data_IF_522261596210
#
_entry.id   IF_522261596210
#
_cell.length_a   1.000
_cell.length_b   1.000
_cell.length_c   1.000
_cell.angle_alpha   90.00
_cell.angle_beta   90.00
_cell.angle_gamma   90.00
#
_symmetry.space_group_name_H-M   'P 1'
#
loop_
_entity.id
_entity.type
_entity.pdbx_description
1 polymer ?
#
# COMPACT_ATOMS: atom_id res chain seq x y z
N UNK A 1 2.91 25.60 14.45
CA UNK A 1 2.69 24.73 14.28
C UNK A 1 3.00 24.39 15.02
N UNK A 2 3.24 24.65 15.01
CA UNK A 2 2.99 23.81 14.95
C UNK A 2 3.33 23.58 15.20
N UNK A 3 3.44 23.45 16.03
CA UNK A 3 3.48 22.67 16.19
C UNK A 3 3.34 22.15 16.66
N UNK A 4 3.10 22.50 16.79
CA UNK A 4 3.40 22.12 16.63
C UNK A 4 3.33 21.19 17.38
N UNK A 5 3.28 21.52 17.11
CA UNK A 5 3.56 21.29 16.60
C UNK A 5 3.37 20.30 16.79
N UNK A 6 4.02 20.23 17.36
CA UNK A 6 3.85 19.51 16.61
C UNK A 6 3.77 19.23 17.40
N UNK A 7 4.05 18.99 17.06
CA UNK A 7 4.51 18.60 17.18
C UNK A 7 4.43 18.02 17.44
N UNK A 8 4.26 17.72 16.69
CA UNK A 8 4.36 17.32 16.63
C UNK A 8 4.83 16.93 16.81
N UNK A 9 5.13 16.02 16.71
CA UNK A 9 5.46 15.94 16.33
C UNK A 9 5.83 14.55 16.38
N UNK A 10 6.20 14.25 16.19
CA UNK A 10 6.11 13.43 16.13
C UNK A 10 5.90 12.29 16.50
N UNK A 11 5.90 11.95 16.37
CA UNK A 11 5.77 11.10 16.38
C UNK A 11 5.81 10.10 15.87
N UNK A 12 6.03 9.41 17.10
CA UNK A 12 5.94 8.50 15.96
C UNK A 12 5.87 7.88 14.50
N UNK A 13 6.29 8.58 13.48
CA UNK A 13 6.38 8.63 12.36
C UNK A 13 5.45 7.74 11.33
N UNK A 14 5.00 6.59 11.93
CA UNK A 14 4.24 5.79 10.96
C UNK A 14 2.71 6.29 10.74
N UNK A 15 2.33 6.69 12.27
CA UNK A 15 1.17 7.41 12.37
C UNK A 15 0.69 8.23 11.41
N UNK A 16 1.75 8.79 10.82
CA UNK A 16 1.27 9.78 10.07
C UNK A 16 1.38 9.57 8.53
N UNK A 17 1.19 8.43 8.30
CA UNK A 17 1.41 8.02 6.57
C UNK A 17 0.04 8.67 5.84
N UNK A 18 0.06 9.47 4.65
CA UNK A 18 -1.62 9.32 4.68
C UNK A 18 -1.63 8.02 3.57
N UNK A 19 -3.19 7.96 2.69
CA UNK A 19 -3.91 7.50 2.58
C UNK A 19 -3.10 6.63 0.62
N UNK A 20 -2.26 8.02 0.34
CA UNK A 20 -1.45 7.77 -0.94
C UNK A 20 -0.67 6.91 -0.67
N UNK A 21 0.37 7.32 0.35
CA UNK A 21 1.37 6.52 0.59
C UNK A 21 1.28 5.30 1.25
N UNK A 22 0.40 5.11 1.83
CA UNK A 22 -0.13 3.66 2.35
C UNK A 22 -0.20 2.84 0.61
N UNK A 23 -1.07 3.43 -0.18
CA UNK A 23 -1.02 2.91 -1.33
C UNK A 23 -0.18 2.62 -2.16
N UNK A 24 0.81 3.65 -1.85
CA UNK A 24 1.91 3.46 -2.60
C UNK A 24 2.79 2.46 -2.51
N UNK A 25 2.75 1.99 -0.62
CA UNK A 25 3.87 1.03 -0.11
C UNK A 25 2.74 -0.36 -0.10
N UNK A 26 1.65 -0.63 -0.51
CA UNK A 26 1.44 -1.81 -0.45
C UNK A 26 1.18 -2.04 -2.35
N UNK A 27 1.16 -1.41 -2.85
CA UNK A 27 1.53 -1.32 -4.87
C UNK A 27 2.88 -2.04 -5.06
N UNK A 28 3.82 -1.40 -4.05
CA UNK A 28 5.34 -1.20 -4.39
C UNK A 28 5.66 -2.94 -3.93
N UNK A 29 4.93 -2.98 -2.75
CA UNK A 29 5.36 -4.39 -1.92
C UNK A 29 4.41 -5.39 -3.29
N UNK A 30 3.54 -5.09 -3.98
CA UNK A 30 2.99 -6.45 -4.18
C UNK A 30 3.58 -6.86 -5.74
N UNK A 31 4.85 -6.36 -5.98
CA UNK A 31 5.53 -6.92 -7.06
C UNK A 31 5.72 -8.03 -6.76
N UNK A 32 5.30 -9.10 -8.35
CA UNK A 32 5.60 -10.33 -8.48
C UNK A 32 4.93 -11.33 -7.63
N UNK A 33 3.47 -10.82 -6.99
CA UNK A 33 2.79 -11.12 -6.85
C UNK A 33 3.19 -11.73 -4.98
N UNK A 34 2.45 -11.91 -3.75
CA UNK A 34 2.49 -11.90 -2.59
C UNK A 34 1.41 -11.81 -1.95
N UNK A 35 1.52 -12.84 -0.56
CA UNK A 35 -0.11 -12.99 0.30
C UNK A 35 -0.41 -11.18 1.01
N UNK A 36 -1.47 -11.83 1.45
CA UNK A 36 -2.15 -10.75 2.19
C UNK A 36 -0.71 -10.89 3.45
N UNK A 37 -0.93 -11.51 3.92
CA UNK A 37 0.32 -11.72 5.57
C UNK A 37 1.38 -11.13 5.26
N UNK A 38 1.70 -11.44 4.22
CA UNK A 38 3.28 -10.59 3.56
C UNK A 38 2.85 -8.72 4.16
N UNK A 39 2.02 -8.37 3.15
CA UNK A 39 1.67 -6.86 3.46
C UNK A 39 1.58 -6.54 3.94
N UNK A 40 0.48 -7.71 5.10
CA UNK A 40 0.26 -7.35 6.65
C UNK A 40 1.56 -6.72 7.35
N UNK A 41 2.65 -7.53 7.04
CA UNK A 41 4.11 -7.62 7.59
C UNK A 41 4.99 -6.19 7.20
N UNK A 42 4.63 -6.16 5.71
CA UNK A 42 5.68 -5.47 5.39
C UNK A 42 5.19 -3.63 5.26
N UNK A 43 3.80 -3.70 5.50
CA UNK A 43 3.44 -2.27 5.38
C UNK A 43 2.96 -2.37 6.63
N UNK A 44 3.00 -2.85 7.93
CA UNK A 44 2.85 -2.57 9.32
C UNK A 44 1.39 -2.10 9.39
N UNK A 45 0.61 -3.44 9.11
CA UNK A 45 -0.92 -2.73 9.24
C UNK A 45 -1.61 -3.79 9.63
N UNK A 46 -2.65 -3.73 10.39
CA UNK A 46 -3.38 -4.10 10.82
C UNK A 46 -4.45 -5.24 9.72
N UNK A 47 -4.95 -6.25 9.62
CA UNK A 47 -5.91 -7.36 8.81
C UNK A 47 -6.79 -5.98 8.49
N UNK A 48 -7.61 -5.55 9.42
CA UNK A 48 -8.47 -4.83 9.14
C UNK A 48 -8.52 -3.42 8.70
N UNK A 49 -6.90 -3.02 8.50
CA UNK A 49 -7.18 -1.91 7.82
C UNK A 49 -6.39 -2.10 6.15
N UNK A 50 -5.45 -3.52 6.02
CA UNK A 50 -5.32 -3.66 4.86
C UNK A 50 -6.37 -4.49 3.98
N UNK A 51 -7.72 -4.95 4.53
CA UNK A 51 -8.55 -5.29 3.84
C UNK A 51 -9.35 -3.88 3.36
N UNK A 52 -9.35 -3.06 3.75
CA UNK A 52 -9.79 -1.59 3.57
C UNK A 52 -9.20 -1.37 2.28
N UNK A 53 -7.68 -1.04 2.75
CA UNK A 53 -6.87 -0.76 1.47
C UNK A 53 -7.02 -2.03 -0.27
N UNK A 54 -7.19 -3.01 0.32
CA UNK A 54 -6.78 -4.35 -0.16
C UNK A 54 -8.68 -3.89 -1.30
N UNK A 55 -9.56 -3.63 -1.00
CA UNK A 55 -10.69 -3.67 -1.14
C UNK A 55 -10.85 -2.46 -2.45
N UNK A 56 -10.11 -1.72 -1.90
CA UNK A 56 -10.11 -0.13 -2.24
C UNK A 56 -9.29 -0.31 -3.91
N UNK A 57 -7.63 -1.17 -3.68
CA UNK A 57 -7.21 -1.04 -4.90
C UNK A 57 -7.52 -2.31 -5.80
N UNK A 58 -8.38 -3.22 -5.39
CA UNK A 58 -8.84 -4.19 -6.57
C UNK A 58 -10.20 -3.55 -7.32
N UNK A 59 -10.74 -2.84 -6.79
CA UNK A 59 -11.64 -1.76 -7.02
C UNK A 59 -11.60 -1.13 -8.25
N UNK A 60 -10.03 -0.25 -7.75
CA UNK A 60 -9.66 0.45 -8.83
C UNK A 60 -8.36 -0.11 -10.31
N UNK A 61 -8.69 -1.55 -9.70
CA UNK A 61 -7.83 -2.37 -11.00
C UNK A 61 -6.18 -1.35 -10.53
N UNK A 62 -5.94 -1.42 -9.09
CA UNK A 62 -4.63 -1.17 -9.26
C UNK A 62 -3.69 -2.27 -8.87
N UNK A 63 -4.80 -3.55 -7.99
CA UNK A 63 -4.04 -4.42 -7.74
C UNK A 63 -4.92 -5.71 -8.34
N UNK A 64 -4.49 -6.79 -8.76
CA UNK A 64 -5.27 -7.92 -9.02
C UNK A 64 -5.25 -9.11 -8.01
N UNK A 65 -5.57 -9.90 -8.40
CA UNK A 65 -5.47 -11.30 -7.10
C UNK A 65 -5.47 -12.48 -8.09
N UNK A 66 -3.69 -13.28 -7.88
CA UNK A 66 -3.72 -14.28 -9.05
C UNK A 66 -3.61 -15.61 -8.04
N UNK A 67 -4.66 -16.61 -8.81
CA UNK A 67 -4.62 -17.67 -7.89
C UNK A 67 -3.20 -18.60 -8.02
N UNK A 68 -2.73 -18.64 -6.89
CA UNK A 68 -1.15 -18.97 -6.82
C UNK A 68 -1.45 -20.85 -7.09
N UNK A 69 -2.57 -21.46 -6.66
CA UNK A 69 -2.96 -22.74 -6.67
C UNK A 69 -4.35 -23.11 -6.63
N UNK A 70 -5.05 -24.02 -7.26
CA UNK A 70 -6.51 -24.33 -7.24
C UNK A 70 -6.85 -25.33 -6.29
N UNK A 71 -5.75 -25.72 -5.36
CA UNK A 71 -6.23 -26.43 -4.05
C UNK A 71 -5.50 -25.30 -3.01
N UNK A 72 -5.25 -24.05 -3.19
CA UNK A 72 -4.96 -22.67 -2.55
C UNK A 72 -5.90 -22.22 -2.34
N UNK A 73 -6.69 -21.86 -0.69
CA UNK A 73 -7.47 -20.86 -0.39
C UNK A 73 -7.15 -19.40 -0.61
N UNK A 74 -5.80 -19.26 -0.48
CA UNK A 74 -5.05 -18.19 -0.58
C UNK A 74 -4.58 -17.77 -1.94
N UNK A 75 -5.01 -16.78 -2.34
CA UNK A 75 -4.52 -15.99 -3.79
C UNK A 75 -3.14 -15.00 -3.36
N UNK A 76 -2.79 -14.49 -4.65
CA UNK A 76 -1.52 -14.15 -4.69
C UNK A 76 -2.13 -12.26 -4.74
N UNK A 77 -1.61 -11.60 -4.41
CA UNK A 77 -1.77 -9.81 -4.96
C UNK A 77 -0.84 -9.49 -5.56
N UNK A 78 -1.19 -8.96 -6.92
CA UNK A 78 -0.33 -8.62 -8.14
C UNK A 78 -0.43 -7.01 -8.15
N UNK A 79 0.73 -6.36 -8.64
CA UNK A 79 0.53 -4.88 -9.04
C UNK A 79 -0.12 -5.02 -10.85
N UNK A 80 -1.02 -4.11 -10.80
CA UNK A 80 -1.12 -4.28 -12.59
C UNK A 80 -0.54 -3.37 -12.64
N UNK A 81 -0.61 -3.25 -14.46
CA UNK A 81 0.25 -1.70 -14.81
C UNK A 81 -0.43 -0.83 -14.93
N UNK A 82 -2.05 -0.48 -14.80
CA UNK A 82 -2.13 0.50 -14.08
C UNK A 82 -1.55 1.02 -12.64
N UNK A 83 -1.57 0.19 -12.08
CA UNK A 83 -0.77 0.28 -10.13
C UNK A 83 0.53 0.60 -10.45
N UNK A 84 1.55 0.66 -11.41
CA UNK A 84 2.66 0.81 -11.96
C UNK A 84 2.31 2.02 -12.67
N UNK A 85 1.55 2.45 -13.11
CA UNK A 85 1.43 4.07 -13.26
C UNK A 85 1.31 4.53 -12.31
N UNK A 86 0.37 4.20 -11.72
CA UNK A 86 0.27 4.86 -10.27
C UNK A 86 1.58 5.07 -9.46
N UNK A 87 2.17 4.25 -9.09
CA UNK A 87 3.64 4.52 -8.46
C UNK A 87 4.44 5.35 -9.18
N UNK A 88 4.71 5.27 -10.64
CA UNK A 88 5.38 6.11 -11.29
C UNK A 88 5.48 7.33 -10.76
N UNK A 89 3.78 7.74 -11.12
CA UNK A 89 3.00 9.44 -10.80
C UNK A 89 3.39 9.89 -9.56
N UNK A 90 3.19 8.86 -8.27
CA UNK A 90 3.39 8.83 -7.07
C UNK A 90 4.72 9.31 -6.73
N UNK A 91 5.59 8.53 -7.20
CA UNK A 91 7.07 8.79 -6.90
C UNK A 91 7.54 10.20 -7.43
N UNK A 92 7.69 10.37 -8.76
CA UNK A 92 7.35 11.60 -9.61
C UNK A 92 6.89 13.14 -8.88
N UNK A 93 5.58 12.87 -7.57
CA UNK A 93 5.13 13.87 -7.13
C UNK A 93 5.95 14.00 -6.36
N UNK A 94 6.34 12.76 -5.70
CA UNK A 94 7.56 12.70 -3.83
C UNK A 94 8.36 13.66 -4.45
N UNK A 95 9.35 13.30 -5.49
CA UNK A 95 10.42 13.63 -6.18
C UNK A 95 10.36 15.22 -6.04
N UNK A 96 8.93 16.03 -6.46
CA UNK A 96 9.07 17.33 -6.85
C UNK A 96 8.77 18.13 -5.29
N UNK A 97 8.31 17.66 -3.88
CA UNK A 97 8.24 18.24 -3.20
C UNK A 97 9.09 18.34 -2.11
N UNK A 98 9.99 17.28 -2.19
CA UNK A 98 11.57 17.30 -1.42
C UNK A 98 11.93 18.54 -1.43
#
# INVERSE_FOLDING_TARGET
MIGLLAQTKRRIGNSNRGCLDITADILEASYGGVRKTYLMYRCNMSFKQLKYYLDFLLGKELLCMVAEDVNSNHGLFEITDKGKEFLKTYKGLKALVK
#
